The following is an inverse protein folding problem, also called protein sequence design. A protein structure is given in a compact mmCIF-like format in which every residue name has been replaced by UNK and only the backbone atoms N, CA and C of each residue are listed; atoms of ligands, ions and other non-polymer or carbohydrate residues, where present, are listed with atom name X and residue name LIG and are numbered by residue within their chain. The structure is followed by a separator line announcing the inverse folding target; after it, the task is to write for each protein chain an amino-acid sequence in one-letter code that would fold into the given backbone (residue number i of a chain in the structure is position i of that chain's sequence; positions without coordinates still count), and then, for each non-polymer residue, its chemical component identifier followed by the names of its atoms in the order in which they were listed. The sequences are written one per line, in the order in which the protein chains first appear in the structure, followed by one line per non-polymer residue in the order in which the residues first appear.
data_IF_526677671658
#
_entry.id   IF_526677671658
#
_cell.length_a   1.000
_cell.length_b   1.000
_cell.length_c   1.000
_cell.angle_alpha   90.00
_cell.angle_beta   90.00
_cell.angle_gamma   90.00
#
_symmetry.space_group_name_H-M   'P 1'
#
loop_
_entity.id
_entity.type
_entity.pdbx_description
1 polymer ?
#
# COMPACT_ATOMS: atom_id res chain seq x y z
N UNK A 1 3.16 -26.47 -6.14
CA UNK A 1 3.58 -25.04 -6.08
C UNK A 1 5.09 -24.59 -5.43
N UNK A 2 5.77 -25.92 -5.08
CA UNK A 2 6.49 -25.75 -3.94
C UNK A 2 8.62 -26.13 -4.44
N UNK A 3 8.10 -26.90 -5.80
CA UNK A 3 9.26 -27.12 -6.30
C UNK A 3 10.27 -25.92 -7.12
N UNK A 4 10.08 -24.41 -7.02
CA UNK A 4 10.47 -23.58 -7.50
C UNK A 4 11.86 -22.85 -6.58
N UNK A 5 12.23 -23.26 -5.03
CA UNK A 5 12.67 -23.16 -4.19
C UNK A 5 14.04 -23.85 -4.20
N UNK A 6 14.28 -24.71 -4.85
CA UNK A 6 15.59 -25.24 -4.81
C UNK A 6 16.84 -25.47 -5.96
N UNK A 7 15.97 -24.97 -7.26
CA UNK A 7 16.83 -25.11 -8.49
C UNK A 7 17.51 -23.94 -8.62
N UNK A 8 18.18 -22.79 -7.69
CA UNK A 8 18.51 -21.69 -7.82
C UNK A 8 19.95 -22.15 -7.63
N UNK A 9 20.50 -23.25 -6.62
CA UNK A 9 21.57 -23.75 -6.32
C UNK A 9 22.31 -24.51 -7.22
N UNK A 10 21.93 -25.12 -8.88
CA UNK A 10 22.44 -25.66 -9.26
C UNK A 10 22.85 -24.52 -10.13
N UNK A 11 23.98 -25.10 -11.23
CA UNK A 11 24.86 -23.91 -12.08
C UNK A 11 23.80 -23.36 -13.22
N UNK A 12 22.84 -23.55 -13.16
CA UNK A 12 21.67 -23.44 -14.12
C UNK A 12 22.22 -21.47 -14.48
N UNK A 13 22.72 -20.93 -15.77
CA UNK A 13 23.18 -19.42 -16.31
C UNK A 13 21.94 -18.79 -15.62
N UNK A 14 22.76 -18.05 -15.17
CA UNK A 14 21.77 -16.40 -14.74
C UNK A 14 21.14 -16.11 -16.24
N UNK A 15 21.48 -16.40 -17.44
CA UNK A 15 20.81 -15.97 -18.72
C UNK A 15 19.90 -16.61 -18.70
N UNK A 16 19.82 -18.30 -19.30
CA UNK A 16 18.75 -19.14 -19.28
C UNK A 16 17.69 -18.40 -18.15
N UNK A 17 17.85 -18.30 -17.16
CA UNK A 17 16.41 -17.92 -16.04
C UNK A 17 16.27 -16.76 -16.72
N UNK A 18 17.01 -15.71 -16.94
CA UNK A 18 16.49 -14.40 -17.62
C UNK A 18 15.52 -14.57 -18.55
N UNK A 19 15.88 -15.42 -19.67
CA UNK A 19 15.34 -15.84 -20.86
C UNK A 19 14.03 -16.21 -20.68
N UNK A 20 13.68 -17.34 -19.79
CA UNK A 20 12.93 -17.96 -18.95
C UNK A 20 11.61 -17.15 -18.90
N UNK A 21 12.11 -15.87 -17.86
CA UNK A 21 11.12 -15.09 -16.61
C UNK A 21 10.87 -13.53 -18.41
N UNK A 22 11.73 -13.95 -18.95
CA UNK A 22 11.45 -12.75 -20.41
C UNK A 22 11.84 -11.44 -19.38
N UNK A 23 13.23 -11.33 -18.63
CA UNK A 23 13.46 -10.59 -17.72
C UNK A 23 14.98 -10.10 -18.70
N UNK A 24 15.49 -8.67 -18.50
CA UNK A 24 17.04 -8.37 -18.64
C UNK A 24 17.75 -8.96 -17.58
N UNK A 25 18.67 -9.92 -18.19
CA UNK A 25 19.85 -10.20 -17.31
C UNK A 25 20.23 -9.04 -16.18
N UNK A 26 20.43 -7.99 -16.18
CA UNK A 26 20.78 -6.30 -15.34
C UNK A 26 19.70 -6.59 -14.58
N UNK A 27 18.73 -7.17 -14.76
CA UNK A 27 17.50 -6.42 -14.17
C UNK A 27 17.45 -7.73 -13.32
N UNK A 28 17.40 -8.82 -13.43
CA UNK A 28 17.69 -10.44 -12.97
C UNK A 28 18.81 -10.47 -11.46
N UNK A 29 19.95 -9.41 -11.96
CA UNK A 29 20.96 -9.28 -11.26
C UNK A 29 20.71 -8.18 -10.06
N UNK A 30 20.00 -7.36 -10.18
CA UNK A 30 19.37 -6.16 -9.34
C UNK A 30 18.80 -6.84 -8.49
N UNK A 31 17.51 -7.39 -8.93
CA UNK A 31 16.51 -7.92 -7.61
C UNK A 31 17.00 -8.76 -6.77
N UNK A 32 18.01 -9.97 -7.17
CA UNK A 32 18.75 -10.92 -7.26
C UNK A 32 19.80 -10.35 -5.71
N UNK A 33 20.22 -9.05 -6.21
CA UNK A 33 21.29 -8.19 -4.73
C UNK A 33 20.00 -7.60 -3.78
N UNK A 34 19.06 -7.31 -4.07
CA UNK A 34 17.97 -6.76 -3.29
C UNK A 34 17.10 -7.97 -2.99
N UNK A 35 17.04 -8.95 -2.86
CA UNK A 35 15.83 -10.08 -2.37
C UNK A 35 15.76 -10.09 -0.93
N UNK A 36 16.63 -9.99 -0.34
CA UNK A 36 16.16 -10.05 0.97
C UNK A 36 15.83 -8.65 1.10
N UNK A 37 15.74 -7.38 1.17
CA UNK A 37 14.89 -6.19 1.42
C UNK A 37 13.55 -6.18 0.64
N UNK A 38 13.63 -6.95 -0.25
CA UNK A 38 12.23 -6.85 -0.78
C UNK A 38 11.45 -7.75 0.05
N UNK A 39 11.70 -8.97 0.32
CA UNK A 39 11.40 -10.30 1.08
C UNK A 39 11.40 -9.58 2.36
N UNK A 40 11.55 -9.03 3.36
CA UNK A 40 11.48 -8.08 4.08
C UNK A 40 10.56 -7.05 3.90
N UNK A 41 10.74 -6.30 3.15
CA UNK A 41 9.67 -5.32 2.92
C UNK A 41 7.93 -5.84 3.23
N UNK A 42 7.81 -7.06 2.12
CA UNK A 42 6.41 -7.45 1.99
C UNK A 42 6.37 -7.87 3.32
N UNK A 43 7.18 -8.57 3.80
CA UNK A 43 7.02 -9.59 5.98
C UNK A 43 6.62 -8.22 6.83
N UNK A 44 6.92 -7.31 6.08
CA UNK A 44 6.76 -5.90 7.23
C UNK A 44 5.80 -5.32 6.90
N UNK A 45 5.07 -5.70 5.74
CA UNK A 45 3.17 -5.30 5.45
C UNK A 45 3.23 -4.51 4.07
N UNK A 46 4.30 -4.69 3.13
CA UNK A 46 4.21 -3.88 1.94
C UNK A 46 3.19 -4.80 1.17
N UNK A 47 2.83 -3.97 -0.12
CA UNK A 47 1.96 -4.59 -0.96
C UNK A 47 2.77 -4.96 -2.18
N UNK A 48 2.75 -6.36 -1.88
CA UNK A 48 2.91 -7.09 -3.06
C UNK A 48 2.96 -6.83 -4.84
N UNK A 49 1.35 -6.05 -5.08
CA UNK A 49 1.21 -5.24 -6.54
C UNK A 49 1.78 -3.57 -6.19
N UNK A 50 2.72 -3.18 -5.24
CA UNK A 50 3.50 -1.91 -5.09
C UNK A 50 4.60 -2.37 -6.08
N UNK A 51 5.33 -1.83 -7.06
CA UNK A 51 6.36 -1.98 -8.07
C UNK A 51 7.56 -1.16 -7.09
N UNK A 52 7.02 -0.15 -6.40
CA UNK A 52 8.22 0.43 -5.18
C UNK A 52 7.99 0.33 -3.98
N UNK A 53 8.70 0.02 -2.96
CA UNK A 53 8.95 0.34 -1.83
C UNK A 53 8.80 1.56 -1.34
N UNK A 54 7.17 2.44 -1.06
CA UNK A 54 7.43 3.39 -0.77
C UNK A 54 7.72 3.62 0.44
N UNK A 55 8.68 4.62 1.01
CA UNK A 55 8.71 4.84 3.07
C UNK A 55 7.70 6.11 3.37
N UNK A 56 6.36 5.73 3.97
CA UNK A 56 6.00 7.04 4.26
C UNK A 56 6.80 7.81 5.32
N UNK A 57 6.69 9.03 5.64
CA UNK A 57 6.30 10.46 5.96
C UNK A 57 7.04 10.19 7.55
N UNK A 58 5.73 9.37 8.09
CA UNK A 58 5.20 9.54 9.76
C UNK A 58 4.78 8.17 9.59
N UNK A 59 5.95 6.61 9.45
CA UNK A 59 5.63 5.57 9.38
C UNK A 59 4.25 5.17 10.48
N UNK A 60 4.33 5.82 11.78
CA UNK A 60 3.71 5.32 13.02
C UNK A 60 2.29 5.44 12.66
N UNK A 61 2.33 6.60 12.42
CA UNK A 61 0.57 7.35 12.59
C UNK A 61 0.34 6.55 11.29
N UNK A 62 0.87 6.02 9.92
CA UNK A 62 0.63 5.21 8.37
C UNK A 62 -0.28 4.15 8.89
N UNK A 63 0.76 3.50 10.31
CA UNK A 63 0.66 1.83 10.72
C UNK A 63 -0.84 2.10 11.15
N UNK A 64 -0.52 2.71 12.72
CA UNK A 64 -1.65 3.36 13.18
C UNK A 64 -3.66 3.45 12.63
N UNK A 65 -3.18 4.22 11.47
CA UNK A 65 -4.86 4.48 10.42
C UNK A 65 -4.70 3.36 9.52
N UNK A 66 -4.21 2.93 8.90
CA UNK A 66 -3.76 1.16 8.96
C UNK A 66 -4.41 0.42 9.75
N UNK A 67 -4.20 0.29 10.53
CA UNK A 67 -4.61 -0.95 11.83
C UNK A 67 -6.34 -0.33 12.14
N UNK A 68 -6.31 0.74 12.54
CA UNK A 68 -7.79 1.03 12.42
C UNK A 68 -8.72 0.88 11.21
N UNK A 69 -8.22 1.20 10.35
CA UNK A 69 -8.88 0.81 8.97
C UNK A 69 -9.22 -0.50 8.67
N UNK A 70 -8.08 -1.57 9.04
CA UNK A 70 -8.42 -2.79 8.81
C UNK A 70 -10.04 -3.43 9.68
N UNK A 71 -10.09 -2.73 10.92
CA UNK A 71 -10.95 -3.06 12.21
C UNK A 71 -12.12 -2.50 11.45
N UNK A 72 -12.06 -0.97 10.46
CA UNK A 72 -13.14 -0.60 10.32
C UNK A 72 -14.34 -1.08 9.53
N UNK A 73 -13.12 -2.31 8.32
CA UNK A 73 -13.16 -2.71 7.08
C UNK A 73 -14.09 -4.32 7.89
N UNK A 74 -13.64 -5.08 8.83
CA UNK A 74 -14.16 -6.08 9.56
C UNK A 74 -15.33 -5.91 9.79
N UNK A 75 -15.89 -4.79 10.44
CA UNK A 75 -17.01 -4.14 10.64
C UNK A 75 -17.96 -3.85 9.72
N UNK A 76 -17.53 -3.71 7.65
CA UNK A 76 -18.21 -3.28 7.02
C UNK A 76 -18.80 -2.08 6.71
N UNK A 77 -17.83 -1.57 7.61
CA UNK A 77 -18.32 -0.02 7.90
C UNK A 77 -16.97 0.94 6.13
N UNK A 78 -18.03 1.63 6.10
CA UNK A 78 -17.61 2.53 4.64
C UNK A 78 -16.91 3.65 4.65
N UNK A 79 -16.24 4.08 4.92
CA UNK A 79 -14.92 4.90 5.65
C UNK A 79 -14.75 6.01 4.02
N UNK A 80 -14.84 7.18 4.33
CA UNK A 80 -14.95 8.29 3.56
C UNK A 80 -13.16 8.97 3.50
N UNK A 81 -12.94 8.95 2.70
CA UNK A 81 -11.60 10.30 2.43
C UNK A 81 -11.53 10.79 3.60
N UNK A 82 -12.39 11.50 3.73
CA UNK A 82 -12.09 13.11 5.14
C UNK A 82 -12.14 12.19 6.70
N UNK A 83 -12.85 11.34 6.67
CA UNK A 83 -13.07 10.62 7.59
C UNK A 83 -11.50 9.92 8.32
N UNK A 84 -10.82 9.25 6.94
CA UNK A 84 -9.44 8.97 7.25
C UNK A 84 -8.38 9.72 7.53
N UNK A 85 -8.54 10.87 6.67
CA UNK A 85 -7.69 12.33 7.14
C UNK A 85 -7.97 13.06 8.71
N UNK A 86 -9.48 12.97 9.23
CA UNK A 86 -9.64 13.08 10.67
C UNK A 86 -9.43 12.41 11.58
N UNK A 87 -8.92 10.99 11.53
CA UNK A 87 -8.16 10.18 11.85
C UNK A 87 -7.11 9.73 12.02
N UNK A 88 -6.06 10.59 11.17
CA UNK A 88 -4.68 9.90 10.69
C UNK A 88 -4.11 11.27 11.55
N UNK A 89 -5.32 12.22 11.62
CA UNK A 89 -4.44 14.24 12.67
C UNK A 89 -4.57 13.25 14.12
N UNK A 90 -6.04 12.57 14.64
CA UNK A 90 -5.84 12.24 15.87
C UNK A 90 -4.56 11.27 16.15
N UNK A 91 -4.14 10.14 15.41
CA UNK A 91 -3.09 9.57 15.52
C UNK A 91 -1.73 9.95 15.65
N UNK A 92 -1.61 11.07 14.50
CA UNK A 92 -0.38 12.24 14.96
C UNK A 92 -0.65 13.00 16.50
N UNK A 93 -1.68 13.85 16.55
CA UNK A 93 -1.21 14.08 18.05
C UNK A 93 -1.33 12.86 19.07
N UNK A 94 -1.77 12.59 18.84
CA UNK A 94 -1.46 10.96 20.12
C UNK A 94 0.04 10.23 19.90
N UNK A 95 0.58 10.58 18.84
CA UNK A 95 2.17 10.15 18.85
C UNK A 95 3.06 11.25 18.39
N UNK A 96 2.71 12.21 19.31
CA UNK A 96 3.29 13.85 18.96
C UNK A 96 4.30 13.72 17.78
N UNK A 97 3.36 13.75 16.95
CA UNK A 97 3.53 13.91 15.51
C UNK A 97 2.64 15.77 14.82
N UNK A 98 3.00 16.41 15.42
CA UNK A 98 2.20 17.88 15.44
C UNK A 98 2.39 18.70 14.36
N UNK A 99 3.21 18.10 13.40
CA UNK A 99 3.62 18.62 12.21
C UNK A 99 3.00 17.69 10.89
N UNK A 100 2.78 16.79 11.09
CA UNK A 100 1.74 16.25 10.30
C UNK A 100 0.85 16.66 9.57
N UNK A 101 0.57 16.40 8.41
CA UNK A 101 -0.72 17.52 7.46
C UNK A 101 -1.43 15.75 6.62
N UNK A 102 -2.65 15.74 7.58
CA UNK A 102 -3.35 14.99 6.78
C UNK A 102 -3.99 15.53 5.15
N UNK A 103 -3.12 15.87 4.44
CA UNK A 103 -3.32 16.26 3.02
C UNK A 103 -3.61 15.81 1.98
N UNK A 104 -4.02 16.30 0.84
CA UNK A 104 -4.74 15.14 -0.05
C UNK A 104 -3.78 14.36 -0.45
N UNK A 105 -2.53 15.08 -0.65
CA UNK A 105 -1.15 14.20 -1.16
C UNK A 105 -1.05 12.92 -0.73
N UNK A 106 -0.99 13.25 0.71
CA UNK A 106 -0.76 11.63 1.88
C UNK A 106 -1.66 11.34 2.16
N UNK A 107 -3.26 11.70 1.71
CA UNK A 107 -4.41 10.69 1.44
C UNK A 107 -4.22 9.68 0.37
N UNK A 108 -3.96 9.98 -0.54
CA UNK A 108 -3.39 9.43 -2.12
C UNK A 108 -2.51 8.49 -2.33
N UNK A 109 -1.57 9.04 -1.59
CA UNK A 109 -0.12 7.97 -1.38
C UNK A 109 -0.78 6.86 -0.22
N UNK A 110 -1.51 7.27 0.91
CA UNK A 110 -1.63 6.13 2.21
C UNK A 110 -2.75 5.27 1.17
N UNK A 111 -3.58 5.47 0.43
CA UNK A 111 -4.56 4.64 -0.54
C UNK A 111 -3.37 4.16 -1.65
N UNK A 112 -3.07 3.86 -2.01
CA UNK A 112 -1.43 3.38 -3.18
C UNK A 112 -0.96 2.69 -1.91
N UNK A 113 -0.19 2.70 -1.09
CA UNK A 113 0.38 1.89 -0.17
C UNK A 113 -0.12 0.69 0.54
N UNK A 114 -1.47 0.98 0.96
CA UNK A 114 -1.98 -0.25 1.38
C UNK A 114 -3.28 -0.41 -0.17
N UNK A 115 -3.21 -0.16 -0.96
CA UNK A 115 -3.66 -0.65 -2.34
C UNK A 115 -5.30 -0.59 -1.72
N UNK A 116 -6.29 0.59 -1.13
CA UNK A 116 -7.26 0.98 -0.59
C UNK A 116 -7.97 1.59 -2.12
N UNK A 117 -8.60 0.29 -2.66
CA UNK A 117 -9.52 0.94 -4.30
C UNK A 117 -10.41 1.82 -3.87
N UNK A 118 -10.82 2.80 -4.01
CA UNK A 118 -11.74 3.85 -4.17
C UNK A 118 -12.61 3.01 -5.02
N UNK A 119 -13.84 2.14 -4.80
CA UNK A 119 -14.83 2.03 -5.82
C UNK A 119 -15.23 3.50 -5.16
N UNK A 120 -15.25 3.82 -6.78
CA UNK A 120 -16.18 5.47 -7.54
C UNK A 120 -17.12 4.89 -7.57
N UNK A 121 -18.26 4.59 -6.52
CA UNK A 121 -19.77 4.67 -6.45
C UNK A 121 -20.11 5.66 -7.38
N UNK A 122 -20.11 5.29 -8.98
CA UNK A 122 -20.81 6.75 -9.54
C UNK A 122 -22.49 6.35 -9.71
N UNK A 123 -23.34 7.04 -9.28
CA UNK A 123 -24.42 6.39 -9.32
C UNK A 123 -25.33 6.91 -7.86
N UNK A 124 -25.38 8.60 -8.17
CA UNK A 124 -26.78 8.81 -8.00
C UNK A 124 -26.63 10.25 -7.47
N UNK A 125 -26.94 11.02 -8.92
CA UNK A 125 -27.54 12.23 -8.60
C UNK A 125 -29.39 12.72 -7.64
N UNK A 126 -29.39 12.94 -6.78
CA UNK A 126 -29.92 13.18 -5.73
C UNK A 126 -30.54 15.09 -5.63
N UNK A 127 -30.98 15.53 -6.32
CA UNK A 127 -31.51 17.22 -6.16
C UNK A 127 -32.20 16.83 -4.80
N UNK A 128 -31.38 17.87 -3.97
CA UNK A 128 -32.56 18.09 -2.58
C UNK A 128 -33.01 19.42 -2.89
N UNK A 129 -34.63 19.23 -3.64
CA UNK A 129 -35.20 20.41 -3.51
C UNK A 129 -35.42 20.90 -2.12
N UNK A 130 -35.10 22.77 -2.64
CA UNK A 130 -35.16 23.25 -1.60
C UNK A 130 -36.91 23.91 -1.50
N UNK A 131 -37.31 23.19 -1.44
CA UNK A 131 -39.66 23.94 -1.09
C UNK A 131 -39.83 23.97 0.04
N UNK A 132 -40.33 25.20 0.93
CA UNK A 132 -40.91 25.35 2.72
C UNK A 132 -40.32 26.22 2.84
N UNK A 133 -40.90 27.47 3.55
CA UNK A 133 -42.22 27.18 3.44
C UNK A 133 -42.03 29.47 4.02
#
# INVERSE_FOLDING_TARGET
MLQSSARWKRAEKKIEIAEEFGVACSSLFTILKNKAFILGALASGACARNKTVMAAAFPDVDKAVFAWFCEQRANKVHLSGKILQQKALDFACMLSHDNFKASPGWLSRFKALHDIIAKVISGEAAAVDSVTT
#
